data_IF_009422142752
#
_entry.id   IF_009422142752
#
_cell.length_a   1.000
_cell.length_b   1.000
_cell.length_c   1.000
_cell.angle_alpha   90.00
_cell.angle_beta   90.00
_cell.angle_gamma   90.00
#
_symmetry.space_group_name_H-M   'P 1'
#
loop_
_entity.id
_entity.type
_entity.pdbx_description
1 polymer ?
#
# COMPACT_ATOMS: atom_id res chain seq x y z
N UNK A 1 55.85 -43.20 32.14
CA UNK A 1 55.24 -44.06 30.94
C UNK A 1 53.55 -42.99 31.26
N UNK A 2 53.31 -41.78 29.93
CA UNK A 2 52.08 -41.91 29.32
C UNK A 2 51.23 -42.96 29.14
N UNK A 3 49.76 -43.01 29.33
CA UNK A 3 48.72 -42.66 28.39
C UNK A 3 47.80 -41.06 29.04
N UNK A 4 47.04 -40.33 27.80
CA UNK A 4 46.44 -40.03 27.48
C UNK A 4 45.15 -39.99 28.10
N UNK A 5 44.11 -38.52 28.16
CA UNK A 5 43.25 -38.46 27.89
C UNK A 5 41.93 -36.97 27.44
N UNK A 6 42.51 -36.10 26.28
CA UNK A 6 41.60 -35.48 26.01
C UNK A 6 40.04 -35.04 26.34
N UNK A 7 39.71 -33.94 26.82
CA UNK A 7 38.32 -33.45 26.63
C UNK A 7 38.41 -31.64 26.27
N UNK A 8 38.49 -31.54 25.32
CA UNK A 8 38.63 -29.89 24.81
C UNK A 8 36.92 -30.03 24.52
N UNK A 9 36.46 -28.90 25.64
CA UNK A 9 34.98 -28.26 25.65
C UNK A 9 35.07 -26.86 25.06
N UNK A 10 34.98 -27.21 23.62
CA UNK A 10 34.60 -25.88 22.85
C UNK A 10 33.32 -25.45 22.86
N UNK A 11 33.03 -24.58 23.77
CA UNK A 11 31.69 -23.78 23.85
C UNK A 11 31.47 -23.12 22.52
N UNK A 12 30.91 -23.45 21.93
CA UNK A 12 30.45 -22.98 20.16
C UNK A 12 29.05 -21.79 21.47
N UNK A 13 29.82 -20.72 21.63
CA UNK A 13 28.76 -19.73 21.50
C UNK A 13 27.81 -19.64 20.41
N UNK A 14 26.59 -19.78 19.85
CA UNK A 14 26.16 -19.59 19.04
C UNK A 14 25.01 -17.85 19.24
N UNK A 15 25.78 -16.92 19.07
CA UNK A 15 25.56 -15.63 19.13
C UNK A 15 24.77 -15.50 18.11
N UNK A 16 23.31 -16.03 18.18
CA UNK A 16 21.93 -15.73 17.22
C UNK A 16 22.17 -14.03 16.88
N UNK A 17 22.51 -13.66 15.84
CA UNK A 17 22.23 -12.46 15.51
C UNK A 17 21.23 -12.04 15.09
N UNK A 18 20.35 -11.61 16.25
CA UNK A 18 18.63 -11.23 16.42
C UNK A 18 19.26 -9.71 15.66
N UNK A 19 19.38 -9.95 14.08
CA UNK A 19 19.17 -8.43 13.02
C UNK A 19 17.78 -7.96 14.21
N UNK A 20 17.95 -7.29 15.15
CA UNK A 20 17.30 -6.09 15.56
C UNK A 20 17.09 -5.45 14.35
N UNK A 21 16.18 -5.28 13.99
CA UNK A 21 15.70 -4.50 12.43
C UNK A 21 15.18 -3.54 13.38
N UNK A 22 15.90 -2.78 13.60
CA UNK A 22 15.13 -0.95 13.79
C UNK A 22 14.11 -0.39 13.23
N UNK A 23 12.87 -0.28 13.52
CA UNK A 23 11.68 -0.25 13.24
C UNK A 23 12.34 1.55 12.35
N UNK A 24 12.55 1.44 11.13
CA UNK A 24 12.87 2.83 10.50
C UNK A 24 11.00 3.03 10.36
N UNK A 25 10.80 4.43 11.55
CA UNK A 25 9.71 5.02 10.55
C UNK A 25 9.71 4.93 9.10
N UNK A 26 8.87 3.98 8.63
CA UNK A 26 8.44 4.15 7.13
C UNK A 26 7.42 4.94 6.84
N UNK A 27 7.40 5.30 5.76
CA UNK A 27 6.20 6.28 5.20
C UNK A 27 5.65 4.98 3.98
N UNK A 28 4.55 4.72 4.29
CA UNK A 28 3.64 4.00 3.20
C UNK A 28 2.77 5.25 2.55
N UNK A 29 2.68 4.66 1.21
CA UNK A 29 1.88 5.08 0.18
C UNK A 29 0.46 4.65 -0.43
N UNK A 30 0.06 4.80 0.05
CA UNK A 30 -1.24 4.00 -0.42
C UNK A 30 -2.16 5.06 -1.81
N UNK A 31 -2.32 4.49 -3.08
CA UNK A 31 -2.45 4.81 -4.17
C UNK A 31 -4.62 4.89 -4.66
N UNK A 32 -5.23 5.09 -4.78
CA UNK A 32 -6.18 5.02 -5.13
C UNK A 32 -6.24 5.30 -7.01
N UNK A 33 -6.97 4.68 -7.73
CA UNK A 33 -6.79 4.67 -8.95
C UNK A 33 -7.76 4.77 -10.05
N UNK A 34 -8.20 5.64 -10.99
CA UNK A 34 -9.03 5.45 -11.96
C UNK A 34 -8.89 5.79 -13.19
N UNK A 35 -8.97 4.63 -14.34
CA UNK A 35 -8.70 5.28 -15.45
C UNK A 35 -10.01 4.79 -16.48
N UNK A 36 -10.44 6.05 -17.54
CA UNK A 36 -11.48 5.64 -18.45
C UNK A 36 -10.66 6.06 -19.65
N UNK A 37 -10.28 4.76 -20.16
CA UNK A 37 -9.96 4.94 -21.53
C UNK A 37 -11.28 4.83 -22.87
N UNK A 38 -10.63 6.01 -23.73
CA UNK A 38 -12.05 6.18 -24.91
C UNK A 38 -11.23 5.78 -25.87
N UNK A 39 -11.70 5.02 -27.14
CA UNK A 39 -11.49 5.27 -28.62
C UNK A 39 -11.85 6.45 -29.42
N UNK A 40 -10.73 7.70 -29.66
CA UNK A 40 -11.12 8.72 -30.50
C UNK A 40 -11.68 8.85 -31.54
N UNK A 41 -11.78 7.25 -32.29
CA UNK A 41 -11.84 7.32 -33.67
C UNK A 41 -12.85 6.23 -34.15
N UNK A 42 -13.29 5.66 -33.64
CA UNK A 42 -14.58 4.86 -33.73
C UNK A 42 -15.50 4.87 -32.89
N UNK A 43 -15.42 6.07 -31.94
CA UNK A 43 -16.70 5.98 -30.77
C UNK A 43 -17.02 4.83 -29.93
N UNK A 44 -16.52 4.96 -28.72
CA UNK A 44 -17.77 3.69 -27.86
C UNK A 44 -16.84 2.98 -27.67
N UNK A 45 -15.97 2.20 -27.59
CA UNK A 45 -14.79 1.69 -27.12
C UNK A 45 -14.16 2.11 -25.46
N UNK A 46 -15.23 1.40 -24.59
CA UNK A 46 -14.77 2.73 -22.87
C UNK A 46 -14.01 1.28 -22.42
N UNK A 47 -13.10 1.39 -21.70
CA UNK A 47 -12.64 0.88 -20.83
C UNK A 47 -12.13 1.37 -19.16
N UNK A 48 -13.20 1.06 -18.55
CA UNK A 48 -12.93 1.65 -17.07
C UNK A 48 -11.99 0.60 -16.09
N UNK A 49 -10.77 1.26 -15.79
CA UNK A 49 -9.80 0.38 -14.93
C UNK A 49 -9.68 1.10 -13.33
N UNK A 50 -9.88 0.65 -12.36
CA UNK A 50 -9.27 1.34 -11.04
C UNK A 50 -8.20 0.16 -10.30
N UNK A 51 -7.99 0.89 -9.49
CA UNK A 51 -6.74 0.10 -8.51
C UNK A 51 -6.43 0.65 -7.04
N UNK A 52 -6.26 -0.34 -6.10
CA UNK A 52 -5.60 0.56 -5.08
C UNK A 52 -4.61 -0.13 -4.92
N UNK A 53 -3.58 0.60 -4.84
CA UNK A 53 -1.83 -0.06 -4.63
C UNK A 53 -1.38 0.72 -3.16
N UNK A 54 -0.40 -0.40 -3.08
CA UNK A 54 -0.07 0.35 -1.36
C UNK A 54 1.74 -0.09 -1.94
N UNK A 55 2.34 0.68 -1.82
CA UNK A 55 4.03 1.40 -1.40
C UNK A 55 4.24 0.95 0.05
N UNK A 56 5.28 -0.19 0.06
CA UNK A 56 5.37 -0.20 1.86
C UNK A 56 6.26 0.96 2.42
N UNK A 57 6.70 1.53 1.67
CA UNK A 57 8.31 2.60 1.77
C UNK A 57 9.40 1.63 2.00
N UNK A 58 9.77 0.72 1.49
CA UNK A 58 10.27 -0.44 1.30
C UNK A 58 11.09 -1.16 0.24
N UNK A 59 10.08 -0.32 -0.87
CA UNK A 59 10.18 -1.25 -2.63
C UNK A 59 9.35 -2.14 -2.51
N UNK A 60 9.19 -2.67 -1.77
CA UNK A 60 7.57 -4.15 -2.01
C UNK A 60 6.45 -3.11 -1.95
N UNK A 61 5.71 -3.40 -3.08
CA UNK A 61 4.56 -3.10 -3.47
C UNK A 61 3.38 -4.18 -3.64
N UNK A 62 2.02 -3.87 -3.27
CA UNK A 62 0.57 -4.36 -3.53
C UNK A 62 -0.39 -3.69 -4.04
N UNK A 63 -0.97 -5.09 -4.58
CA UNK A 63 -2.40 -4.30 -5.13
C UNK A 63 -3.44 -5.07 -4.24
N UNK A 64 -4.42 -4.13 -3.74
CA UNK A 64 -4.93 -4.32 -2.39
C UNK A 64 -6.35 -4.48 -3.14
N UNK A 65 -6.93 -3.88 -4.28
CA UNK A 65 -8.00 -4.14 -4.71
C UNK A 65 -7.77 -3.56 -6.38
N UNK A 66 -8.32 -4.41 -7.46
CA UNK A 66 -8.87 -3.59 -9.00
C UNK A 66 -10.00 -4.03 -9.40
N UNK A 67 -11.03 -3.90 -8.40
CA UNK A 67 -12.41 -3.49 -9.09
C UNK A 67 -12.95 -2.84 -8.39
N UNK A 68 -13.84 -1.56 -9.39
CA UNK A 68 -14.13 -0.22 -9.12
C UNK A 68 -15.21 -0.39 -7.96
N UNK A 69 -16.17 -1.34 -8.02
CA UNK A 69 -16.84 -1.49 -6.69
C UNK A 69 -16.37 -2.25 -5.46
N UNK A 70 -15.57 -2.18 -5.37
CA UNK A 70 -14.41 -2.69 -4.15
C UNK A 70 -13.56 -1.05 -3.69
N UNK A 71 -13.76 -0.52 -4.11
CA UNK A 71 -13.13 1.23 -4.28
C UNK A 71 -13.47 1.82 -3.74
N UNK A 72 -15.07 2.32 -5.12
CA UNK A 72 -15.66 3.55 -4.94
C UNK A 72 -17.07 3.20 -4.87
N UNK A 73 -17.93 2.17 -4.40
CA UNK A 73 -18.76 2.36 -4.17
C UNK A 73 -19.39 2.91 -2.94
N UNK A 74 -19.97 3.23 -2.53
CA UNK A 74 -20.46 4.02 -0.80
C UNK A 74 -20.93 3.46 0.15
N UNK A 75 -19.75 2.57 0.50
CA UNK A 75 -19.44 1.46 1.63
C UNK A 75 -17.85 1.33 1.81
N UNK A 76 -17.63 1.11 3.69
CA UNK A 76 -16.65 1.32 3.98
C UNK A 76 -15.71 -0.46 3.19
N UNK A 77 -14.66 -0.18 2.90
CA UNK A 77 -13.74 -1.01 2.17
C UNK A 77 -12.70 -0.46 2.73
N UNK A 78 -12.28 -2.26 3.55
CA UNK A 78 -11.10 -2.92 4.15
C UNK A 78 -10.25 -3.67 3.53
N UNK A 79 -8.79 -3.34 3.18
CA UNK A 79 -7.94 -4.24 2.67
C UNK A 79 -6.82 -4.80 3.39
N UNK A 80 -6.86 -5.71 3.69
CA UNK A 80 -5.63 -7.05 4.20
C UNK A 80 -4.26 -6.38 3.27
N UNK A 81 -3.16 -6.63 3.94
CA UNK A 81 -1.70 -6.34 3.49
C UNK A 81 -0.58 -7.10 4.28
N UNK A 82 0.61 -7.06 4.45
CA UNK A 82 1.09 -7.14 4.83
C UNK A 82 1.85 -6.32 6.41
N UNK A 83 0.54 -5.39 6.42
CA UNK A 83 1.04 -4.42 7.39
C UNK A 83 0.14 -5.07 8.77
N UNK A 84 0.51 -4.40 10.25
CA UNK A 84 -0.48 -4.99 10.81
C UNK A 84 -1.62 -4.39 11.34
N UNK A 85 -2.32 -3.49 10.59
CA UNK A 85 -3.35 -2.74 10.66
C UNK A 85 -3.94 -2.96 8.76
N UNK A 86 -5.28 -3.27 8.77
CA UNK A 86 -6.25 -3.19 7.83
C UNK A 86 -6.30 -1.59 7.54
N UNK A 87 -6.04 -1.00 6.17
CA UNK A 87 -6.23 -0.05 5.41
C UNK A 87 -7.69 -0.31 4.83
N UNK A 88 -8.79 1.08 5.71
CA UNK A 88 -10.17 0.99 5.56
C UNK A 88 -10.38 2.28 4.67
N UNK A 89 -10.78 2.22 3.73
CA UNK A 89 -11.54 3.47 3.28
C UNK A 89 -12.72 3.22 3.27
N UNK A 90 -13.42 5.12 3.32
CA UNK A 90 -14.95 5.27 3.10
C UNK A 90 -14.71 6.58 1.84
N UNK A 91 -15.05 6.26 0.80
CA UNK A 91 -15.61 7.01 0.00
C UNK A 91 -17.00 7.06 -0.42
N UNK A 92 -16.88 8.50 -0.58
CA UNK A 92 -18.19 9.52 -0.92
C UNK A 92 -18.54 9.29 -2.40
N UNK A 93 -17.17 9.49 -2.97
CA UNK A 93 -17.47 9.72 -4.57
C UNK A 93 -15.70 8.75 -5.22
N UNK A 94 -15.37 9.16 -6.39
CA UNK A 94 -13.99 9.03 -6.65
C UNK A 94 -13.16 10.56 -5.91
N UNK A 95 -13.60 11.42 -6.01
CA UNK A 95 -12.71 12.82 -5.11
C UNK A 95 -12.76 12.81 -4.06
N UNK A 96 -13.98 12.05 -2.85
CA UNK A 96 -14.29 12.45 -1.78
C UNK A 96 -14.50 11.49 -0.71
N UNK A 97 -14.15 11.48 0.75
CA UNK A 97 -13.91 10.28 1.50
C UNK A 97 -12.50 10.33 2.26
N UNK A 98 -12.17 9.37 2.80
CA UNK A 98 -11.17 9.10 3.74
C UNK A 98 -10.62 7.78 3.38
N UNK A 99 -9.37 7.94 4.25
CA UNK A 99 -8.73 6.51 4.42
C UNK A 99 -8.33 6.38 6.06
N UNK A 100 -8.63 4.99 6.73
CA UNK A 100 -7.80 5.19 7.94
C UNK A 100 -7.22 4.07 8.21
N UNK A 101 -5.84 4.04 8.94
CA UNK A 101 -4.69 2.74 8.78
C UNK A 101 -3.94 3.27 10.24
N UNK A 102 -4.90 1.97 11.41
CA UNK A 102 -4.33 1.99 12.92
C UNK A 102 -5.15 3.67 13.48
N UNK A 103 -4.28 4.12 13.89
CA UNK A 103 -4.30 5.68 14.31
C UNK A 103 -4.53 6.78 13.44
N UNK A 104 -4.14 6.51 12.38
CA UNK A 104 -3.85 7.49 11.26
C UNK A 104 -5.60 7.88 10.33
N UNK A 105 -5.77 8.99 10.66
CA UNK A 105 -6.63 9.50 9.59
C UNK A 105 -5.92 10.34 8.47
N UNK A 106 -7.05 10.23 7.09
CA UNK A 106 -6.29 10.84 5.98
C UNK A 106 -7.91 11.42 4.79
N UNK A 107 -7.75 12.45 5.64
CA UNK A 107 -9.15 12.99 4.28
C UNK A 107 -8.48 13.15 3.40
N UNK A 108 -8.91 12.71 1.92
CA UNK A 108 -8.35 12.91 0.46
C UNK A 108 -8.27 14.02 0.06
N UNK A 109 -8.95 14.93 0.91
CA UNK A 109 -8.63 16.55 0.33
C UNK A 109 -8.28 17.39 1.26
N UNK A 110 -7.45 16.64 3.06
CA UNK A 110 -6.37 16.86 3.87
C UNK A 110 -4.91 16.46 3.54
N UNK A 111 -4.27 16.71 4.51
CA UNK A 111 -2.78 16.84 5.11
C UNK A 111 -2.85 15.63 4.62
N UNK A 112 -2.01 14.88 4.01
CA UNK A 112 -0.85 13.94 3.85
C UNK A 112 -1.82 12.75 2.64
N UNK A 113 -2.76 13.28 1.60
CA UNK A 113 -3.76 13.22 0.69
C UNK A 113 -3.07 14.21 -0.12
N UNK A 114 -2.56 13.52 -1.90
CA UNK A 114 -2.86 14.92 -2.78
C UNK A 114 -4.10 13.76 -4.25
N UNK A 115 -4.40 14.87 -4.58
CA UNK A 115 -5.17 14.36 -5.90
C UNK A 115 -4.52 14.54 -7.05
N UNK A 116 -4.37 14.05 -8.33
CA UNK A 116 -4.08 14.23 -9.80
C UNK A 116 -4.63 14.27 -10.71
N UNK A 117 -6.08 14.77 -11.86
CA UNK A 117 -6.34 14.63 -12.47
C UNK A 117 -5.75 14.82 -14.12
N UNK A 118 -5.97 13.72 -15.26
CA UNK A 118 -5.72 14.00 -16.07
C UNK A 118 -6.64 13.65 -17.55
N UNK A 119 -7.04 14.63 -18.09
CA UNK A 119 -8.46 14.45 -19.34
C UNK A 119 -7.47 14.87 -20.90
N UNK A 120 -7.28 14.04 -21.62
CA UNK A 120 -7.31 13.88 -23.31
C UNK A 120 -8.57 13.42 -24.09
N UNK A 121 -8.10 13.43 -25.43
CA UNK A 121 -9.00 12.76 -26.16
C UNK A 121 -8.99 11.12 -26.19
N UNK A 122 -8.00 10.76 -25.78
CA UNK A 122 -7.99 9.61 -25.24
C UNK A 122 -8.76 8.60 -23.88
N UNK A 123 -9.36 9.90 -23.62
CA UNK A 123 -9.79 9.23 -21.85
C UNK A 123 -8.91 10.22 -20.39
N UNK A 124 -9.41 9.63 -19.21
CA UNK A 124 -9.72 10.50 -18.71
C UNK A 124 -8.63 9.56 -17.28
N UNK A 125 -8.06 9.99 -16.49
CA UNK A 125 -7.50 9.54 -15.06
C UNK A 125 -7.46 10.44 -14.17
N UNK A 126 -8.29 9.70 -12.63
CA UNK A 126 -7.75 10.09 -11.68
C UNK A 126 -7.14 9.36 -10.60
N UNK A 127 -6.56 10.03 -9.40
CA UNK A 127 -5.45 9.66 -8.76
C UNK A 127 -5.41 9.95 -7.18
N UNK A 128 -5.91 9.17 -6.37
CA UNK A 128 -5.63 9.89 -5.10
C UNK A 128 -4.59 8.94 -4.49
N UNK A 129 -3.31 9.93 -3.98
CA UNK A 129 -1.95 9.47 -3.57
C UNK A 129 -2.30 10.08 -1.75
N UNK A 130 -2.36 9.18 -1.11
CA UNK A 130 -2.19 9.13 0.65
C UNK A 130 -1.10 8.69 1.63
N UNK A 131 -0.11 9.34 2.21
CA UNK A 131 0.63 8.83 3.12
C UNK A 131 0.68 8.85 4.43
N UNK A 132 1.34 7.75 5.25
CA UNK A 132 1.06 7.89 6.24
C UNK A 132 2.41 6.60 7.15
N UNK A 133 2.71 7.01 8.40
CA UNK A 133 3.93 6.26 9.37
C UNK A 133 2.95 4.99 9.11
N UNK A 134 4.01 3.79 8.69
CA UNK A 134 3.65 2.42 8.71
C UNK A 134 5.12 1.74 9.17
N UNK A 135 4.91 1.47 10.60
CA UNK A 135 5.50 0.28 10.94
C UNK A 135 5.63 -0.48 11.96
#
# INVERSE_FOLDING_TARGET
MAPMLFAVLTALAATASTAVVERRDRTCTVEFYLRRTQNPLVGGDNTLTCAVYLDYGDSRNDILASQCNQIWHGSDHCYHSQLPYSICIHAYSETDGYMDYGSEHRDFNGDGCKQDKSASISGDSHTITCTFPCT
#
